data_IF_577389152641
#
_entry.id   IF_577389152641
#
_cell.length_a   1.000
_cell.length_b   1.000
_cell.length_c   1.000
_cell.angle_alpha   90.00
_cell.angle_beta   90.00
_cell.angle_gamma   90.00
#
_symmetry.space_group_name_H-M   'P 1'
#
loop_
_entity.id
_entity.type
_entity.pdbx_description
1 polymer ?
#
# COMPACT_ATOMS: atom_id res chain seq x y z
N UNK A 1 -4.16 28.08 7.85
CA UNK A 1 -5.91 28.06 7.70
C UNK A 1 -6.31 27.45 7.41
N UNK A 2 -7.30 26.74 6.81
CA UNK A 2 -8.26 26.35 6.20
C UNK A 2 -9.75 25.90 7.32
N UNK A 3 -9.95 26.69 7.79
CA UNK A 3 -11.32 26.37 8.56
C UNK A 3 -12.59 25.62 7.12
N UNK A 4 -13.00 24.23 7.03
CA UNK A 4 -13.58 23.66 6.61
C UNK A 4 -15.31 23.87 7.47
N UNK A 5 -15.86 25.05 6.00
CA UNK A 5 -17.29 25.10 7.09
C UNK A 5 -18.11 24.12 7.64
N UNK A 6 -18.59 23.94 8.22
CA UNK A 6 -19.42 22.62 8.55
C UNK A 6 -20.88 22.89 7.96
N UNK A 7 -21.50 22.21 7.29
CA UNK A 7 -22.73 22.18 6.50
C UNK A 7 -22.89 21.28 5.67
N UNK A 8 -22.80 20.80 4.79
CA UNK A 8 -22.75 20.58 3.35
C UNK A 8 -22.45 18.21 3.93
N UNK A 9 -23.74 17.87 3.70
CA UNK A 9 -23.73 16.48 3.81
C UNK A 9 -22.92 15.67 2.55
N UNK A 10 -21.90 15.40 2.45
CA UNK A 10 -21.21 14.76 1.36
C UNK A 10 -21.90 13.55 1.10
N UNK A 11 -22.25 12.95 0.11
CA UNK A 11 -22.93 11.77 0.48
C UNK A 11 -21.89 10.50 0.87
N UNK A 12 -22.29 9.84 1.25
CA UNK A 12 -21.59 8.65 2.02
C UNK A 12 -20.55 8.20 1.30
N UNK A 13 -21.13 8.27 -0.12
CA UNK A 13 -20.07 7.54 -1.38
C UNK A 13 -18.50 8.19 -1.37
N UNK A 14 -19.07 10.12 -1.45
CA UNK A 14 -18.16 10.39 -1.85
C UNK A 14 -16.99 10.49 -0.51
N UNK A 15 -17.74 10.72 0.88
CA UNK A 15 -16.21 10.74 1.93
C UNK A 15 -15.85 9.55 2.16
N UNK A 16 -16.23 8.45 1.47
CA UNK A 16 -15.48 6.62 1.43
C UNK A 16 -14.59 6.82 0.64
N UNK A 17 -14.72 7.51 -1.15
CA UNK A 17 -13.57 7.73 -1.85
C UNK A 17 -12.75 8.66 -1.04
N UNK A 18 -12.66 9.83 -0.62
CA UNK A 18 -11.91 10.87 0.17
C UNK A 18 -11.43 10.29 1.21
N UNK A 19 -11.76 9.23 2.30
CA UNK A 19 -11.09 8.31 3.06
C UNK A 19 -9.97 6.98 2.58
N UNK A 20 -10.47 6.58 1.46
CA UNK A 20 -9.81 6.19 0.82
C UNK A 20 -8.63 6.74 -0.27
N UNK A 21 -8.98 7.82 -0.62
CA UNK A 21 -7.88 8.85 -0.85
C UNK A 21 -6.92 9.14 0.22
N UNK A 22 -7.06 9.35 1.40
CA UNK A 22 -6.63 10.03 2.36
C UNK A 22 -5.72 8.67 2.69
N UNK A 23 -6.11 7.40 3.32
CA UNK A 23 -5.15 6.44 3.79
C UNK A 23 -4.21 5.88 2.49
N UNK A 24 -4.56 5.78 0.81
CA UNK A 24 -4.01 5.46 -0.06
C UNK A 24 -2.55 6.65 0.06
N UNK A 25 -2.73 7.56 0.33
CA UNK A 25 -2.01 9.13 0.42
C UNK A 25 -0.92 9.07 1.77
N UNK A 26 -1.36 8.17 2.96
CA UNK A 26 -0.98 8.00 4.23
C UNK A 26 -1.60 9.64 5.12
N UNK A 27 -2.65 9.91 4.83
CA UNK A 27 -3.35 11.14 5.34
C UNK A 27 -3.98 10.21 5.88
N UNK A 28 -4.46 9.13 6.09
CA UNK A 28 -6.16 8.90 6.92
C UNK A 28 -5.54 9.00 8.45
N UNK A 29 -6.41 9.81 8.74
CA UNK A 29 -6.31 9.93 10.35
C UNK A 29 -6.30 8.26 11.02
N UNK A 30 -5.49 7.92 11.73
CA UNK A 30 -5.74 6.29 11.92
C UNK A 30 -6.96 6.30 13.17
N UNK A 31 -8.20 6.44 12.57
CA UNK A 31 -9.70 6.21 13.29
C UNK A 31 -9.58 4.76 12.72
N UNK A 32 -9.73 3.92 14.55
CA UNK A 32 -10.74 2.64 14.10
C UNK A 32 -11.71 2.70 14.26
N UNK A 33 -12.64 1.54 13.43
CA UNK A 33 -13.84 1.86 13.07
C UNK A 33 -14.76 2.33 14.48
N UNK A 34 -14.71 1.55 15.47
CA UNK A 34 -15.56 2.18 16.68
C UNK A 34 -14.73 3.37 17.66
N UNK A 35 -14.10 3.86 17.28
CA UNK A 35 -13.53 4.98 18.05
C UNK A 35 -13.64 6.30 17.55
N UNK A 36 -13.69 7.30 18.60
CA UNK A 36 -14.10 8.58 18.41
C UNK A 36 -13.48 10.04 18.98
N UNK A 37 -13.15 10.94 18.08
CA UNK A 37 -12.09 12.00 18.14
C UNK A 37 -12.73 12.83 19.01
N UNK A 38 -12.12 12.93 20.36
CA UNK A 38 -12.91 14.02 21.40
C UNK A 38 -12.00 15.08 20.58
N UNK A 39 -12.50 16.36 21.27
CA UNK A 39 -11.68 17.83 21.26
C UNK A 39 -11.23 18.09 22.56
N UNK A 40 -9.96 18.30 23.08
CA UNK A 40 -9.27 18.07 24.97
C UNK A 40 -9.26 19.65 25.02
N UNK A 41 -9.77 20.72 25.66
CA UNK A 41 -9.72 21.98 25.95
C UNK A 41 -9.22 21.81 27.61
N UNK A 42 -8.31 22.71 27.86
CA UNK A 42 -7.70 23.39 28.91
C UNK A 42 -8.40 24.63 29.68
N UNK A 43 -8.98 24.05 30.35
CA UNK A 43 -9.18 25.45 31.67
C UNK A 43 -8.24 25.99 32.36
N UNK A 44 -8.27 27.48 32.22
CA UNK A 44 -7.31 27.97 33.21
C UNK A 44 -8.39 28.60 34.70
N UNK A 45 -7.79 28.00 35.55
CA UNK A 45 -8.62 28.35 36.60
C UNK A 45 -8.63 29.53 37.04
N UNK A 46 -6.96 30.53 36.51
CA UNK A 46 -6.80 32.03 36.68
C UNK A 46 -7.80 32.98 36.23
N UNK A 47 -8.00 32.89 34.48
CA UNK A 47 -8.15 33.75 33.58
C UNK A 47 -9.56 32.95 32.93
N UNK A 48 -9.96 31.60 33.46
CA UNK A 48 -11.76 31.07 33.17
C UNK A 48 -11.66 31.02 31.70
N UNK A 49 -10.08 30.91 30.76
CA UNK A 49 -10.05 30.66 29.49
C UNK A 49 -10.24 29.23 29.03
N UNK A 50 -10.02 28.75 27.81
CA UNK A 50 -10.01 27.55 27.53
C UNK A 50 -9.64 27.62 26.65
N UNK A 51 -7.95 27.22 26.31
CA UNK A 51 -7.22 27.07 25.36
C UNK A 51 -7.82 25.21 24.60
N UNK A 52 -7.89 25.13 23.77
CA UNK A 52 -7.94 23.86 22.57
C UNK A 52 -6.46 23.11 22.91
N UNK A 53 -6.21 21.97 23.37
CA UNK A 53 -5.15 21.44 23.48
C UNK A 53 -5.16 20.23 22.67
N UNK A 54 -5.65 20.03 21.22
CA UNK A 54 -5.60 18.85 20.77
C UNK A 54 -6.93 17.65 20.67
N UNK A 55 -7.10 16.79 20.22
CA UNK A 55 -8.14 15.97 19.94
C UNK A 55 -7.61 14.25 20.81
N UNK A 56 -8.37 13.86 21.06
CA UNK A 56 -8.05 12.64 22.02
C UNK A 56 -9.04 11.34 21.34
N UNK A 57 -8.64 10.40 20.69
CA UNK A 57 -9.25 9.44 20.26
C UNK A 57 -9.96 7.62 21.27
N UNK A 58 -10.95 7.85 21.42
CA UNK A 58 -11.44 7.29 22.48
C UNK A 58 -12.27 5.98 21.52
N UNK A 59 -11.80 4.71 22.08
CA UNK A 59 -12.73 3.30 21.77
C UNK A 59 -13.56 3.00 22.87
N UNK A 60 -14.68 2.70 23.50
CA UNK A 60 -15.45 2.29 24.65
C UNK A 60 -16.16 1.03 24.14
N UNK A 61 -15.28 -0.28 24.78
CA UNK A 61 -15.66 -1.39 24.44
C UNK A 61 -16.50 -2.33 25.74
N UNK A 62 -17.38 -3.32 25.62
CA UNK A 62 -17.68 -3.94 26.75
C UNK A 62 -17.84 -5.38 26.57
N UNK A 63 -16.60 -5.58 27.38
CA UNK A 63 -16.64 -6.59 27.73
C UNK A 63 -16.79 -8.22 28.76
N UNK A 64 -16.43 -9.01 28.30
CA UNK A 64 -16.92 -10.05 29.64
C UNK A 64 -16.08 -9.92 30.71
N UNK A 65 -16.22 -10.75 32.25
CA UNK A 65 -15.34 -10.02 32.74
C UNK A 65 -14.24 -10.96 33.11
N UNK A 66 -14.19 -12.25 32.71
CA UNK A 66 -13.24 -13.37 32.13
C UNK A 66 -12.18 -12.43 31.81
N UNK A 67 -12.14 -11.91 30.60
CA UNK A 67 -11.39 -11.01 29.32
C UNK A 67 -10.67 -9.42 29.60
N UNK A 68 -11.50 -8.58 30.67
CA UNK A 68 -11.58 -7.80 31.35
C UNK A 68 -10.56 -8.31 32.67
N UNK A 69 -10.76 -9.12 33.34
CA UNK A 69 -9.22 -9.58 34.49
C UNK A 69 -8.38 -10.20 33.46
N UNK A 70 -8.04 -10.79 32.56
CA UNK A 70 -7.03 -10.82 31.77
C UNK A 70 -5.84 -9.81 31.14
N UNK A 71 -6.48 -8.65 30.73
CA UNK A 71 -5.56 -7.87 29.99
C UNK A 71 -6.25 -6.30 31.57
N UNK A 72 -5.49 -6.21 32.19
CA UNK A 72 -6.10 -5.04 33.00
C UNK A 72 -5.41 -3.93 32.56
N UNK A 73 -5.88 -2.67 32.47
CA UNK A 73 -5.41 -1.31 31.97
C UNK A 73 -4.09 -1.21 32.11
N UNK A 74 -3.10 -0.95 31.03
CA UNK A 74 -1.34 -1.00 31.37
C UNK A 74 -1.25 -1.98 31.10
N UNK A 75 -1.22 -3.11 31.17
CA UNK A 75 -0.57 -4.57 31.02
C UNK A 75 -0.28 -4.38 29.42
N UNK A 76 1.17 -4.84 28.94
CA UNK A 76 1.76 -4.41 27.83
C UNK A 76 2.32 -3.40 27.29
N UNK A 77 2.53 -2.67 28.12
CA UNK A 77 3.47 -1.05 27.59
C UNK A 77 4.50 -1.30 27.36
N UNK A 78 5.40 -2.14 27.84
CA UNK A 78 6.92 -2.36 27.24
C UNK A 78 6.83 -3.52 26.05
N UNK A 79 5.56 -4.16 25.40
CA UNK A 79 5.47 -4.40 24.26
C UNK A 79 4.54 -3.62 23.41
N UNK A 80 5.17 -3.24 22.50
CA UNK A 80 4.75 -2.66 21.20
C UNK A 80 4.02 -3.54 20.62
N UNK A 81 2.87 -2.70 20.64
CA UNK A 81 1.35 -3.14 20.43
C UNK A 81 0.42 -4.55 20.56
N UNK A 82 1.15 -5.14 22.20
CA UNK A 82 -0.10 -6.47 22.85
C UNK A 82 -1.48 -5.99 22.86
N UNK A 83 -2.07 -4.55 23.20
CA UNK A 83 -3.58 -4.32 22.99
C UNK A 83 -3.83 -2.62 23.68
N UNK A 84 -4.09 -2.07 22.58
CA UNK A 84 -4.83 -2.35 21.11
C UNK A 84 -3.84 -2.30 20.05
N UNK A 85 -4.31 -3.17 19.27
CA UNK A 85 -3.08 -3.10 17.96
C UNK A 85 -3.71 -2.42 17.10
N UNK A 86 -2.49 -1.70 16.87
CA UNK A 86 -2.14 -0.49 15.99
C UNK A 86 -1.81 -1.45 14.56
N UNK A 87 -2.78 -1.55 13.43
CA UNK A 87 -2.17 -1.99 12.78
C UNK A 87 -0.75 -0.93 11.84
N UNK A 88 -0.16 -1.82 11.40
CA UNK A 88 0.65 -0.94 10.86
C UNK A 88 0.60 0.01 9.81
N UNK A 89 1.05 1.28 9.66
CA UNK A 89 0.63 2.20 8.85
C UNK A 89 0.24 1.84 7.52
N UNK A 90 -1.04 1.79 6.84
CA UNK A 90 -1.46 1.03 5.70
C UNK A 90 -1.08 2.57 4.58
N UNK A 91 -0.59 2.71 3.53
CA UNK A 91 -0.23 3.55 2.27
C UNK A 91 0.98 4.19 2.11
N UNK A 92 1.95 3.74 3.16
CA UNK A 92 3.21 4.68 2.79
C UNK A 92 4.07 3.52 2.01
N UNK A 93 4.39 4.33 0.90
CA UNK A 93 5.46 3.78 0.12
C UNK A 93 6.60 3.65 0.71
N UNK A 94 7.13 2.45 0.12
CA UNK A 94 8.28 2.02 0.54
C UNK A 94 9.31 1.88 -0.72
N UNK A 95 9.94 2.98 -0.99
CA UNK A 95 10.62 3.35 -1.77
C UNK A 95 12.03 2.47 -1.90
N UNK A 96 11.82 1.31 -2.85
CA UNK A 96 13.31 0.62 -3.03
C UNK A 96 13.83 0.60 -3.92
N UNK A 97 14.80 0.47 -4.19
CA UNK A 97 15.81 0.40 -5.45
C UNK A 97 15.47 -0.70 -6.53
N UNK A 98 14.53 -2.10 -6.22
CA UNK A 98 13.90 -2.64 -7.08
C UNK A 98 12.72 -2.34 -7.74
N UNK A 99 13.02 -2.00 -9.19
CA UNK A 99 11.45 -1.52 -9.65
C UNK A 99 10.71 -2.58 -9.77
N UNK A 100 10.55 -3.97 -9.39
CA UNK A 100 9.45 -4.58 -8.79
C UNK A 100 8.67 -4.68 -7.75
N UNK A 101 9.86 -3.94 -7.01
CA UNK A 101 8.80 -3.48 -5.39
C UNK A 101 7.77 -2.42 -5.28
N UNK A 102 9.07 -1.29 -6.00
CA UNK A 102 8.30 -0.22 -6.40
C UNK A 102 7.16 0.13 -7.62
N UNK A 103 7.20 -0.77 -8.22
CA UNK A 103 6.25 -0.78 -9.35
C UNK A 103 5.00 -1.58 -8.52
N UNK A 104 4.74 -2.42 -7.31
CA UNK A 104 4.03 -3.17 -6.81
C UNK A 104 3.17 -2.17 -5.53
N UNK A 105 4.50 -1.47 -4.97
CA UNK A 105 3.46 -0.25 -3.97
C UNK A 105 3.06 0.58 -5.08
N UNK A 106 2.80 0.78 -5.99
CA UNK A 106 2.59 2.04 -7.20
C UNK A 106 1.41 1.35 -7.52
N UNK A 107 1.41 0.19 -8.73
CA UNK A 107 0.27 -0.09 -9.30
C UNK A 107 -0.67 -1.40 -8.59
N UNK A 108 -0.11 -1.50 -7.78
CA UNK A 108 -0.57 -3.00 -6.54
C UNK A 108 0.04 -4.29 -7.59
N UNK A 109 0.12 -5.59 -6.10
CA UNK A 109 0.61 -6.52 -6.90
C UNK A 109 -0.22 -7.25 -7.91
N UNK A 110 -1.36 -7.51 -8.25
CA UNK A 110 -1.82 -7.99 -9.47
C UNK A 110 -1.37 -7.17 -10.72
N UNK A 111 -1.84 -5.61 -10.71
CA UNK A 111 -1.40 -5.12 -12.16
C UNK A 111 0.40 -5.36 -12.25
N UNK A 112 0.96 -5.26 -11.07
CA UNK A 112 2.50 -5.19 -11.81
C UNK A 112 2.78 -6.89 -12.25
N UNK A 113 2.36 -7.65 -11.63
CA UNK A 113 2.20 -9.07 -12.37
C UNK A 113 1.90 -9.55 -13.43
N UNK A 114 0.94 -8.92 -14.09
CA UNK A 114 0.26 -8.73 -15.57
C UNK A 114 1.28 -8.04 -16.17
N UNK A 115 1.90 -6.63 -15.71
CA UNK A 115 2.60 -6.10 -16.35
C UNK A 115 4.26 -6.76 -16.80
N UNK A 116 4.59 -7.03 -15.79
CA UNK A 116 5.87 -7.94 -15.87
C UNK A 116 5.81 -8.94 -16.59
N UNK A 117 4.93 -10.18 -16.42
CA UNK A 117 4.81 -10.92 -17.67
C UNK A 117 4.45 -10.43 -18.82
N UNK A 118 3.77 -9.18 -19.41
CA UNK A 118 3.80 -8.77 -20.81
C UNK A 118 5.55 -8.53 -21.22
N UNK A 119 6.40 -7.78 -20.23
CA UNK A 119 7.68 -7.58 -20.76
C UNK A 119 8.38 -8.75 -20.77
N UNK A 120 8.20 -9.56 -20.07
CA UNK A 120 9.01 -10.64 -20.13
C UNK A 120 8.43 -11.95 -21.88
N UNK A 121 6.92 -11.39 -22.08
CA UNK A 121 7.14 -11.80 -23.38
C UNK A 121 7.51 -11.15 -24.58
N UNK A 122 7.18 -9.67 -24.64
CA UNK A 122 8.18 -8.74 -25.32
C UNK A 122 9.21 -8.94 -25.41
N UNK A 123 10.27 -9.31 -24.41
CA UNK A 123 11.56 -9.24 -24.62
C UNK A 123 11.82 -10.74 -24.88
N UNK A 124 11.22 -11.68 -24.95
CA UNK A 124 11.34 -12.91 -25.71
C UNK A 124 11.16 -12.74 -27.06
N UNK A 125 10.13 -12.10 -27.46
CA UNK A 125 9.85 -12.19 -28.91
C UNK A 125 10.59 -11.34 -29.64
N UNK A 126 11.29 -9.97 -28.85
CA UNK A 126 12.79 -9.26 -29.39
C UNK A 126 13.75 -10.09 -29.58
N UNK A 127 14.15 -10.52 -28.70
CA UNK A 127 15.23 -11.64 -28.64
C UNK A 127 15.44 -12.81 -29.72
N UNK A 128 14.25 -13.53 -29.89
CA UNK A 128 14.25 -13.97 -31.42
C UNK A 128 14.19 -13.32 -32.48
N UNK A 129 13.70 -12.08 -32.88
CA UNK A 129 14.30 -11.33 -33.94
C UNK A 129 15.64 -11.08 -34.03
N UNK A 130 16.23 -10.57 -32.86
CA UNK A 130 17.49 -10.11 -32.97
C UNK A 130 18.55 -11.65 -33.44
N UNK A 131 18.05 -12.24 -32.96
CA UNK A 131 19.20 -13.95 -33.12
C UNK A 131 18.81 -14.54 -34.56
N UNK A 132 17.44 -14.07 -34.99
CA UNK A 132 17.20 -14.62 -36.71
C UNK A 132 18.90 -14.36 -37.65
N UNK A 133 18.82 -13.06 -37.70
CA UNK A 133 20.25 -12.95 -38.75
C UNK A 133 21.22 -13.97 -38.29
N UNK A 134 21.44 -14.13 -37.03
CA UNK A 134 22.49 -14.86 -36.54
C UNK A 134 22.43 -16.85 -36.87
N UNK A 135 21.11 -16.77 -37.19
CA UNK A 135 20.70 -18.04 -37.55
C UNK A 135 20.55 -18.59 -39.02
N UNK A 136 20.42 -17.46 -39.74
CA UNK A 136 20.23 -16.90 -40.98
C UNK A 136 21.82 -16.92 -41.50
N UNK A 137 23.01 -16.54 -41.30
CA UNK A 137 24.00 -16.75 -41.27
C UNK A 137 24.98 -17.92 -41.17
N UNK A 138 24.89 -18.72 -39.90
CA UNK A 138 24.71 -20.15 -39.99
C UNK A 138 24.27 -20.97 -40.59
N UNK A 139 22.79 -20.88 -41.17
CA UNK A 139 22.43 -21.68 -42.16
C UNK A 139 23.21 -21.42 -43.84
N UNK A 140 23.40 -20.37 -44.07
CA UNK A 140 24.16 -19.43 -45.37
C UNK A 140 25.87 -20.60 -45.13
N UNK A 141 26.58 -20.82 -44.21
CA UNK A 141 27.69 -21.58 -44.60
C UNK A 141 27.56 -22.90 -43.90
N UNK A 142 26.22 -23.67 -43.28
CA UNK A 142 26.38 -24.99 -43.43
C UNK A 142 25.79 -25.54 -44.42
N UNK A 143 24.78 -24.57 -44.92
CA UNK A 143 23.98 -25.29 -46.09
C UNK A 143 24.82 -25.58 -47.48
N UNK A 144 26.37 -24.83 -47.46
CA UNK A 144 27.21 -25.50 -48.92
C UNK A 144 27.74 -27.01 -48.06
N UNK A 145 27.69 -26.76 -47.08
CA UNK A 145 28.65 -28.61 -46.54
C UNK A 145 27.83 -29.35 -46.38
N UNK A 146 26.49 -29.35 -45.68
CA UNK A 146 25.05 -30.08 -46.37
C UNK A 146 25.34 -30.87 -47.41
N UNK A 147 24.84 -29.90 -48.74
CA UNK A 147 24.54 -30.26 -50.15
C UNK A 147 26.11 -31.02 -50.42
N UNK A 148 27.20 -31.03 -50.56
CA UNK A 148 28.74 -32.06 -50.46
C UNK A 148 28.80 -33.13 -49.87
N UNK A 149 27.74 -33.27 -48.15
CA UNK A 149 27.77 -34.27 -47.72
C UNK A 149 26.09 -35.15 -48.44
N UNK A 150 25.72 -34.77 -48.98
CA UNK A 150 24.20 -35.25 -49.41
C UNK A 150 24.02 -34.93 -51.05
N UNK A 151 24.67 -35.21 -52.03
CA UNK A 151 24.48 -34.60 -53.32
C UNK A 151 23.12 -35.66 -54.41
N UNK A 152 22.29 -36.12 -53.53
CA UNK A 152 21.45 -36.76 -54.55
C UNK A 152 19.90 -36.55 -53.30
N UNK A 153 19.83 -35.62 -52.37
CA UNK A 153 19.04 -34.66 -52.20
C UNK A 153 17.92 -33.87 -52.23
#
# INVERSE_FOLDING_TARGET
ETEVKPGEELDENVQGVLDQARELLGYGEAKNKDSEWLPMDKLDHATGIRTKMGKLNIGIHIVPKTIASSIPAGLGRTDPNANPYLPPPSGRLKFSLNPFVMGSELCGPKLCAQLTCCLICTAIILLMIFCSPVFNFVIAILTPQLKKLNPFA
#
